data_IF_508899592152
#
_entry.id   IF_508899592152
#
_cell.length_a   1.000
_cell.length_b   1.000
_cell.length_c   1.000
_cell.angle_alpha   90.00
_cell.angle_beta   90.00
_cell.angle_gamma   90.00
#
_symmetry.space_group_name_H-M   'P 1'
#
loop_
_entity.id
_entity.type
_entity.pdbx_description
1 polymer ?
#
# COMPACT_ATOMS: atom_id res chain seq x y z
N UNK A 1 7.54 -11.88 11.71
CA UNK A 1 5.87 -11.87 11.98
C UNK A 1 5.98 -11.68 12.82
N UNK A 2 6.37 -11.34 13.96
CA UNK A 2 6.04 -10.87 15.42
C UNK A 2 5.30 -9.97 15.45
N UNK A 3 5.58 -8.56 15.34
CA UNK A 3 5.00 -7.35 14.97
C UNK A 3 3.43 -7.77 14.89
N UNK A 4 3.44 -8.03 13.06
CA UNK A 4 1.90 -8.30 12.53
C UNK A 4 0.91 -9.17 13.35
N UNK A 5 1.74 -10.23 13.58
CA UNK A 5 0.92 -10.97 15.17
C UNK A 5 0.69 -9.85 16.38
N UNK A 6 1.62 -9.41 16.65
CA UNK A 6 0.86 -8.18 17.94
C UNK A 6 -0.16 -7.57 17.55
N UNK A 7 -0.19 -6.85 16.11
CA UNK A 7 -1.42 -5.96 15.93
C UNK A 7 -2.17 -6.91 15.43
N UNK A 8 -2.55 -8.18 15.27
CA UNK A 8 -3.23 -8.97 14.82
C UNK A 8 -4.24 -9.46 16.01
N UNK A 9 -3.80 -9.31 17.33
CA UNK A 9 -3.87 -9.91 18.98
C UNK A 9 -4.38 -8.72 19.15
N UNK A 10 -4.16 -7.80 18.83
CA UNK A 10 -4.98 -6.58 19.49
C UNK A 10 -5.94 -6.32 19.17
N UNK A 11 -7.00 -5.18 20.55
CA UNK A 11 -8.58 -5.52 20.54
C UNK A 11 -8.87 -4.40 19.22
N UNK A 12 -7.74 -3.68 18.42
CA UNK A 12 -7.98 -2.58 17.43
C UNK A 12 -7.86 -3.54 15.88
N UNK A 13 -7.73 -4.54 15.96
CA UNK A 13 -7.62 -5.75 14.56
C UNK A 13 -8.74 -5.60 13.90
N UNK A 14 -9.74 -5.44 14.12
CA UNK A 14 -11.06 -5.18 12.95
C UNK A 14 -11.08 -3.77 12.67
N UNK A 15 -9.90 -3.00 13.27
CA UNK A 15 -9.86 -1.41 12.53
C UNK A 15 -8.78 -1.13 11.61
N UNK A 16 -7.94 -2.29 12.02
CA UNK A 16 -6.73 -2.06 11.40
C UNK A 16 -6.67 -2.40 9.87
N UNK A 17 -5.31 -1.35 8.86
CA UNK A 17 -4.64 -1.56 7.91
C UNK A 17 -3.23 -1.90 8.05
N UNK A 18 -2.84 -2.70 7.57
CA UNK A 18 -1.08 -2.75 7.67
C UNK A 18 -1.03 -2.70 6.00
N UNK A 19 0.36 -1.76 5.70
CA UNK A 19 0.91 -1.82 4.07
C UNK A 19 2.43 -1.86 4.88
N UNK A 20 2.96 -3.23 3.97
CA UNK A 20 4.08 -3.34 4.15
C UNK A 20 4.99 -3.44 2.48
N UNK A 21 5.74 -2.58 1.79
CA UNK A 21 6.42 -2.17 0.98
C UNK A 21 7.90 -1.80 1.63
N UNK A 22 8.57 -2.28 0.23
CA UNK A 22 9.97 -1.91 0.36
C UNK A 22 9.82 -0.02 0.17
N UNK A 23 10.86 0.37 0.46
CA UNK A 23 11.12 1.67 -0.06
C UNK A 23 11.96 2.03 -1.26
N UNK A 24 13.17 1.36 -1.31
CA UNK A 24 13.39 0.96 -2.71
C UNK A 24 13.69 0.01 -3.34
N UNK A 25 14.12 -0.53 -4.49
CA UNK A 25 14.69 -1.73 -5.35
C UNK A 25 15.97 -2.19 -4.66
N UNK A 26 16.96 -1.62 -3.79
CA UNK A 26 17.76 -2.28 -3.62
C UNK A 26 18.93 -2.66 -4.86
N UNK A 27 18.92 -2.61 -6.13
CA UNK A 27 19.69 -2.70 -7.37
C UNK A 27 19.58 -3.83 -7.52
N UNK A 28 18.39 -4.60 -7.59
CA UNK A 28 17.86 -5.81 -8.11
C UNK A 28 17.34 -5.56 -9.24
N UNK A 29 17.36 -6.51 -10.44
CA UNK A 29 17.12 -6.34 -11.94
C UNK A 29 15.47 -6.85 -11.78
N UNK A 30 14.59 -5.58 -12.29
CA UNK A 30 13.59 -6.14 -12.25
C UNK A 30 13.07 -5.48 -14.15
N UNK A 31 12.71 -6.88 -14.67
CA UNK A 31 12.22 -6.43 -16.33
C UNK A 31 11.35 -5.94 -16.87
N UNK A 32 10.36 -4.77 -15.76
CA UNK A 32 9.41 -3.84 -16.33
C UNK A 32 9.77 -2.74 -15.97
N UNK A 33 9.99 -2.14 -17.87
CA UNK A 33 10.45 -1.03 -17.68
C UNK A 33 9.45 0.36 -17.21
N UNK A 34 9.89 1.50 -16.12
CA UNK A 34 9.24 1.99 -15.21
C UNK A 34 8.07 2.65 -16.17
N UNK A 35 7.12 2.91 -15.87
CA UNK A 35 6.36 3.89 -16.55
C UNK A 35 6.32 5.21 -16.36
N UNK A 36 6.57 6.36 -17.31
CA UNK A 36 6.45 7.48 -17.57
C UNK A 36 5.36 8.18 -17.00
N UNK A 37 5.13 8.96 -16.07
CA UNK A 37 3.74 10.13 -15.32
C UNK A 37 4.22 11.42 -15.49
N UNK A 38 5.54 11.60 -15.33
CA UNK A 38 5.52 12.94 -15.69
C UNK A 38 7.08 12.83 -16.05
N UNK A 39 8.25 14.27 -16.36
CA UNK A 39 9.78 14.42 -16.53
C UNK A 39 10.58 13.62 -15.97
N UNK A 40 10.53 13.18 -14.57
CA UNK A 40 10.87 11.92 -14.06
C UNK A 40 10.34 10.78 -13.74
N UNK A 41 9.08 10.62 -14.01
CA UNK A 41 8.77 8.90 -14.10
C UNK A 41 7.99 8.48 -12.91
N UNK A 42 8.10 7.04 -12.72
CA UNK A 42 7.95 6.43 -11.41
C UNK A 42 9.54 5.71 -11.61
N UNK A 43 9.99 5.16 -10.41
CA UNK A 43 11.00 4.42 -10.29
C UNK A 43 10.79 2.76 -11.12
N UNK A 44 11.83 2.00 -10.52
CA UNK A 44 11.82 0.40 -10.27
C UNK A 44 10.65 -0.01 -9.51
N UNK A 45 10.15 -1.02 -9.90
CA UNK A 45 8.89 -2.09 -9.05
C UNK A 45 9.42 -2.25 -7.20
N UNK A 46 8.56 -2.31 -6.65
CA UNK A 46 8.63 -2.27 -5.75
C UNK A 46 7.75 -3.56 -4.77
N UNK A 47 7.49 -4.54 -4.21
CA UNK A 47 6.70 -5.38 -3.62
C UNK A 47 6.00 -4.65 -2.80
N UNK A 48 4.65 -4.75 -2.63
CA UNK A 48 3.58 -4.14 -2.24
C UNK A 48 2.73 -5.19 -1.44
N UNK A 49 2.19 -5.16 -0.27
CA UNK A 49 1.25 -6.11 0.80
C UNK A 49 0.14 -5.51 1.76
N UNK A 50 -0.57 -5.38 1.38
CA UNK A 50 -2.47 -5.18 2.08
C UNK A 50 -2.01 -6.03 2.94
N UNK A 51 -2.52 -5.72 4.63
CA UNK A 51 -2.99 -6.84 5.28
C UNK A 51 -4.06 -6.29 6.15
N UNK A 52 -5.25 -6.51 6.19
CA UNK A 52 -6.14 -6.16 7.00
C UNK A 52 -7.18 -7.10 7.20
N UNK A 53 -8.13 -7.17 8.35
CA UNK A 53 -9.58 -7.97 8.27
C UNK A 53 -10.30 -7.68 6.81
N UNK A 54 -10.28 -5.95 6.27
CA UNK A 54 -11.10 -6.34 5.15
C UNK A 54 -10.24 -6.37 3.61
N UNK A 55 -8.97 -6.29 3.83
CA UNK A 55 -8.05 -6.47 2.73
C UNK A 55 -8.48 -7.84 2.19
N UNK A 56 -9.02 -8.06 0.68
CA UNK A 56 -9.51 -9.11 -0.33
C UNK A 56 -8.63 -10.30 0.00
N UNK A 57 -8.84 -11.87 0.68
CA UNK A 57 -7.87 -12.61 0.46
C UNK A 57 -7.58 -13.53 -0.87
N UNK A 58 -6.88 -13.42 -0.85
CA UNK A 58 -5.67 -13.97 -2.08
C UNK A 58 -6.12 -13.05 -3.48
N UNK A 59 -6.10 -11.88 -3.63
CA UNK A 59 -6.29 -10.75 -4.58
C UNK A 59 -4.83 -10.31 -4.72
N UNK A 60 -4.29 -10.31 -6.52
CA UNK A 60 -3.34 -9.59 -6.84
C UNK A 60 -4.33 -8.74 -7.67
N UNK A 61 -3.57 -7.35 -7.01
CA UNK A 61 -3.79 -5.83 -8.08
C UNK A 61 -2.62 -5.84 -8.99
N UNK A 62 -3.31 -5.70 -9.82
CA UNK A 62 -2.36 -5.45 -11.31
C UNK A 62 -2.48 -3.86 -11.73
N UNK A 63 -3.06 -3.22 -10.79
CA UNK A 63 -2.88 -1.69 -11.00
C UNK A 63 -1.69 -0.92 -11.19
N UNK A 64 -1.35 -0.21 -11.76
CA UNK A 64 -0.14 0.92 -11.33
C UNK A 64 -0.50 2.21 -10.31
N UNK A 65 0.19 1.12 -9.35
CA UNK A 65 0.74 2.12 -8.45
C UNK A 65 1.75 2.75 -7.32
N UNK A 66 1.48 3.48 -7.05
CA UNK A 66 3.44 4.37 -6.64
C UNK A 66 3.30 4.60 -5.33
N UNK A 67 3.99 5.08 -4.39
CA UNK A 67 3.69 5.43 -2.90
C UNK A 67 3.01 6.74 -2.59
N UNK A 68 2.66 7.37 -3.88
CA UNK A 68 1.19 8.37 -3.73
C UNK A 68 -0.05 7.37 -3.55
N UNK A 69 -0.09 6.67 -3.71
CA UNK A 69 -1.51 5.73 -3.57
C UNK A 69 -1.62 5.86 -1.88
N UNK A 70 -0.77 5.41 -1.23
CA UNK A 70 -1.27 5.12 0.27
C UNK A 70 -1.41 6.05 0.95
N UNK A 71 -0.88 7.65 0.44
CA UNK A 71 -1.68 8.86 0.62
C UNK A 71 -2.92 9.09 0.54
N UNK A 72 -3.07 8.91 -0.80
CA UNK A 72 -4.34 8.85 -1.29
C UNK A 72 -5.62 8.42 -0.57
N UNK A 73 -4.83 6.56 -0.51
CA UNK A 73 -6.00 5.99 0.16
C UNK A 73 -6.20 6.66 1.69
N UNK A 74 -4.97 6.99 2.28
CA UNK A 74 -5.29 7.18 3.55
C UNK A 74 -6.56 8.93 3.73
N UNK A 75 -6.06 9.52 3.22
CA UNK A 75 -7.08 11.06 2.81
C UNK A 75 -7.95 10.77 2.74
N UNK A 76 -8.48 10.06 1.64
CA UNK A 76 -10.30 8.92 1.04
C UNK A 76 -10.94 8.74 2.72
N UNK A 77 -10.11 7.59 2.87
CA UNK A 77 -10.50 6.80 4.28
C UNK A 77 -11.03 7.80 5.26
N UNK A 78 -9.46 8.45 5.57
CA UNK A 78 -9.97 9.07 6.97
C UNK A 78 -9.62 10.70 7.13
N UNK A 79 -9.62 11.42 5.80
CA UNK A 79 -9.91 12.84 5.50
C UNK A 79 -11.08 13.09 4.76
N UNK A 80 -12.12 12.48 4.66
CA UNK A 80 -13.41 11.98 4.01
C UNK A 80 -12.63 12.94 2.38
N UNK A 81 -11.68 12.18 1.82
CA UNK A 81 -11.14 12.65 0.52
C UNK A 81 -10.63 14.23 0.60
N UNK A 82 -10.15 14.97 1.81
CA UNK A 82 -9.41 16.07 1.89
C UNK A 82 -8.12 15.62 1.40
N UNK A 83 -7.58 16.33 0.36
CA UNK A 83 -5.98 16.03 -0.03
C UNK A 83 -5.28 16.90 1.12
N UNK A 84 -4.34 16.81 1.40
CA UNK A 84 -2.99 17.21 2.36
C UNK A 84 -2.13 18.06 1.28
N UNK A 85 -2.64 19.42 0.52
CA UNK A 85 -2.10 20.25 -0.26
C UNK A 85 -1.14 21.35 0.42
N UNK A 86 0.61 20.77 0.11
CA UNK A 86 0.98 22.10 0.66
C UNK A 86 0.93 23.81 0.16
N UNK A 87 0.55 23.76 -0.93
CA UNK A 87 -0.17 25.33 -1.11
C UNK A 87 -1.54 25.59 0.02
N UNK A 88 -2.15 24.72 0.46
CA UNK A 88 -2.88 25.55 1.09
C UNK A 88 -2.92 25.36 2.71
N UNK A 89 -1.92 24.35 3.00
CA UNK A 89 -0.55 24.29 4.62
C UNK A 89 0.05 25.38 4.55
N UNK A 90 0.31 26.26 3.75
CA UNK A 90 1.36 27.15 3.75
C UNK A 90 2.82 26.47 3.37
N UNK A 91 3.49 25.18 3.20
CA UNK A 91 4.60 25.14 2.81
C UNK A 91 5.13 25.21 1.52
N UNK A 92 6.22 25.32 1.06
CA UNK A 92 6.93 25.49 0.10
C UNK A 92 6.55 23.82 -0.57
N UNK A 93 6.12 23.80 -2.17
CA UNK A 93 6.35 22.27 -2.46
C UNK A 93 7.47 22.31 -3.90
N UNK A 94 8.32 21.92 -3.37
CA UNK A 94 9.69 21.70 -4.23
C UNK A 94 8.84 21.07 -5.52
N UNK A 95 8.15 20.14 -5.65
CA UNK A 95 7.89 18.68 -6.49
C UNK A 95 7.74 19.43 -7.99
N UNK A 96 7.52 18.83 -8.44
CA UNK A 96 7.87 19.16 -9.82
C UNK A 96 5.89 19.04 -10.64
N UNK A 97 5.33 17.81 -10.38
CA UNK A 97 4.34 17.19 -10.72
C UNK A 97 3.58 16.78 -9.35
N UNK A 98 2.26 16.43 -8.77
CA UNK A 98 1.24 15.72 -7.93
C UNK A 98 0.55 14.81 -8.47
N UNK A 99 1.91 13.34 -8.25
CA UNK A 99 1.51 12.65 -8.50
C UNK A 99 0.26 11.45 -8.34
N UNK A 100 -0.30 12.03 -7.03
CA UNK A 100 -1.81 11.90 -6.73
C UNK A 100 -2.95 11.11 -7.76
N UNK A 101 -2.58 12.48 -8.77
CA UNK A 101 -3.43 12.99 -9.50
C UNK A 101 -3.43 12.08 -11.23
N UNK A 102 -2.18 11.64 -10.66
CA UNK A 102 -1.71 10.81 -11.98
C UNK A 102 -2.54 9.77 -12.99
N UNK A 103 -3.25 9.98 -14.20
CA UNK A 103 -3.93 9.56 -14.51
C UNK A 103 -3.78 7.80 -14.50
N UNK A 104 -2.71 7.59 -14.93
CA UNK A 104 -2.22 5.95 -14.59
C UNK A 104 -2.38 5.56 -13.13
N UNK A 105 -2.24 6.09 -11.62
CA UNK A 105 -2.14 5.75 -10.56
C UNK A 105 -3.34 5.02 -10.18
N UNK A 106 -3.40 3.66 -9.82
CA UNK A 106 -4.37 3.31 -9.19
C UNK A 106 -5.08 3.47 -8.09
N UNK A 107 -5.59 2.71 -7.29
CA UNK A 107 -6.31 3.28 -5.79
C UNK A 107 -6.58 1.66 -5.25
N UNK A 108 -6.07 2.07 -3.89
CA UNK A 108 -6.05 0.77 -3.25
C UNK A 108 -6.80 0.76 -2.16
N UNK A 109 -7.99 1.41 -2.49
CA UNK A 109 -9.40 0.84 -1.99
C UNK A 109 -10.20 -0.24 -2.71
N UNK A 110 -9.71 -0.64 -3.78
CA UNK A 110 -9.23 -1.65 -4.36
C UNK A 110 -9.32 -3.28 -4.04
N UNK A 111 -8.26 -2.72 -3.10
CA UNK A 111 -7.58 -4.22 -2.41
C UNK A 111 -8.50 -4.42 -1.10
N UNK A 112 -9.34 -3.81 -0.43
CA UNK A 112 -10.20 -3.51 0.16
C UNK A 112 -11.67 -4.21 -0.56
N UNK A 113 -12.28 -5.21 1.05
CA UNK A 113 -13.70 -5.78 0.66
C UNK A 113 -14.35 -4.69 2.11
N UNK A 114 -14.83 -3.62 1.98
CA UNK A 114 -15.58 -3.03 3.28
C UNK A 114 -16.86 -3.21 3.35
N UNK A 115 -17.51 -4.01 2.63
CA UNK A 115 -18.82 -4.59 2.61
C UNK A 115 -18.80 -6.07 3.53
N UNK A 116 -17.88 -6.78 3.54
CA UNK A 116 -17.58 -7.85 4.67
C UNK A 116 -17.51 -7.85 5.97
N UNK A 117 -17.90 -8.86 6.59
CA UNK A 117 -17.33 -8.60 8.17
C UNK A 117 -15.79 -8.73 8.20
N UNK A 118 -15.36 -8.11 9.18
CA UNK A 118 -14.05 -8.44 9.74
C UNK A 118 -13.20 -9.61 9.76
N UNK A 119 -12.29 -10.03 8.80
CA UNK A 119 -11.93 -11.18 8.84
C UNK A 119 -11.32 -11.49 10.58
N UNK A 120 -11.09 -12.60 10.66
CA UNK A 120 -10.33 -13.27 11.96
C UNK A 120 -9.15 -13.18 12.03
N UNK A 121 -7.99 -12.63 12.89
CA UNK A 121 -6.73 -12.91 12.73
C UNK A 121 -6.00 -13.99 12.09
N UNK A 122 -4.77 -13.74 11.52
CA UNK A 122 -4.57 -14.94 11.00
C UNK A 122 -2.99 -15.19 11.36
N UNK A 123 -2.26 -15.71 12.19
CA UNK A 123 -1.45 -15.85 13.42
C UNK A 123 -0.55 -16.61 12.42
N UNK A 124 0.50 -16.11 11.78
CA UNK A 124 1.70 -16.72 11.27
C UNK A 124 2.96 -17.20 12.58
N UNK A 125 3.43 -18.55 11.98
CA UNK A 125 4.04 -18.86 12.79
C UNK A 125 5.55 -18.06 12.82
N UNK A 126 6.09 -17.73 13.99
CA UNK A 126 7.61 -17.02 13.30
C UNK A 126 8.75 -18.02 13.27
N UNK A 127 8.61 -19.18 13.66
CA UNK A 127 9.25 -20.33 12.87
C UNK A 127 8.58 -20.52 12.34
N UNK A 128 8.64 -20.64 10.87
CA UNK A 128 7.65 -21.93 9.89
C UNK A 128 8.56 -22.78 9.47
N UNK A 129 7.94 -24.12 9.46
CA UNK A 129 8.72 -25.05 8.50
C UNK A 129 9.14 -24.79 7.33
N UNK A 130 10.46 -24.97 6.73
CA UNK A 130 10.86 -25.25 5.99
C UNK A 130 9.74 -25.73 4.71
N UNK A 131 9.42 -24.93 3.58
CA UNK A 131 8.47 -25.11 2.41
C UNK A 131 9.15 -26.59 1.77
N UNK A 132 7.98 -26.93 0.86
CA UNK A 132 8.38 -28.03 0.10
C UNK A 132 9.46 -27.68 -0.94
N UNK A 133 10.29 -28.96 -0.91
CA UNK A 133 11.75 -28.60 -1.39
C UNK A 133 11.37 -28.21 -3.18
N UNK A 134 11.51 -27.01 -3.98
CA UNK A 134 11.50 -26.58 -5.12
C UNK A 134 11.92 -27.67 -6.14
#
# INVERSE_FOLDING_TARGET
TSLVNALMRSPDWSSTAIFLSWDDWGGFYDHVVPPTVDENGYGLRVPGLVISPYARAGFIDHQTLSFDAYAKFIEDDFLGGQRLDPRTDGRPDPRPSVRETAKLLGDLSADFDFNQAPRPPVLLSVHPSPGPAS
#
